data_IF_607360500252
#
_entry.id   IF_607360500252
#
_cell.length_a   1.000
_cell.length_b   1.000
_cell.length_c   1.000
_cell.angle_alpha   90.00
_cell.angle_beta   90.00
_cell.angle_gamma   90.00
#
_symmetry.space_group_name_H-M   'P 1'
#
loop_
_entity.id
_entity.type
_entity.pdbx_description
1 polymer ?
#
# COMPACT_ATOMS: atom_id res chain seq x y z
N UNK A 1 4.94 -26.30 6.06
CA UNK A 1 5.06 -26.51 4.87
C UNK A 1 6.81 -25.85 4.65
N UNK A 2 7.63 -26.63 4.68
CA UNK A 2 8.72 -26.26 4.32
C UNK A 2 9.34 -25.19 3.36
N UNK A 3 10.43 -24.08 3.01
CA UNK A 3 10.18 -23.08 2.39
C UNK A 3 10.53 -23.39 1.12
N UNK A 4 11.04 -24.94 0.64
CA UNK A 4 11.38 -25.92 -0.49
C UNK A 4 9.78 -25.83 -1.28
N UNK A 5 9.19 -26.57 -0.10
CA UNK A 5 7.44 -26.59 -0.85
C UNK A 5 6.58 -25.88 -1.47
N UNK A 6 7.26 -24.24 -0.76
CA UNK A 6 6.58 -22.94 -0.62
C UNK A 6 7.02 -22.76 -2.12
N UNK A 7 8.36 -22.90 -2.50
CA UNK A 7 8.76 -22.28 -3.17
C UNK A 7 8.33 -23.01 -4.76
N UNK A 8 8.21 -24.47 -4.39
CA UNK A 8 7.64 -25.19 -5.34
C UNK A 8 6.01 -25.08 -5.79
N UNK A 9 5.22 -24.69 -4.69
CA UNK A 9 4.11 -23.74 -4.65
C UNK A 9 3.68 -22.75 -5.36
N UNK A 10 4.85 -22.11 -5.11
CA UNK A 10 5.04 -20.60 -6.14
C UNK A 10 5.33 -20.49 -7.05
N UNK A 11 6.34 -21.56 -7.75
CA UNK A 11 6.51 -21.56 -9.18
C UNK A 11 5.49 -22.75 -9.44
N UNK A 12 4.45 -23.38 -9.56
CA UNK A 12 3.20 -24.17 -10.17
C UNK A 12 2.29 -22.92 -10.20
N UNK A 13 1.68 -21.90 -9.36
CA UNK A 13 1.11 -21.41 -9.39
C UNK A 13 1.22 -20.21 -10.35
N UNK A 14 2.93 -19.60 -10.69
CA UNK A 14 3.01 -18.90 -11.32
C UNK A 14 2.95 -19.31 -12.84
N UNK A 15 3.36 -20.42 -13.06
CA UNK A 15 3.13 -20.99 -14.38
C UNK A 15 1.83 -21.44 -15.18
N UNK A 16 1.01 -21.54 -14.24
CA UNK A 16 -0.31 -21.38 -14.17
C UNK A 16 -0.96 -20.34 -14.89
N UNK A 17 -0.94 -19.44 -13.56
CA UNK A 17 -0.84 -17.72 -13.98
C UNK A 17 -0.49 -17.32 -15.59
N UNK A 18 0.84 -17.61 -15.67
CA UNK A 18 1.68 -17.40 -17.13
C UNK A 18 0.36 -17.82 -18.41
N UNK A 19 -0.16 -19.04 -17.95
CA UNK A 19 -0.35 -19.84 -18.85
C UNK A 19 -2.06 -19.70 -19.20
N UNK A 20 -3.36 -19.08 -18.47
CA UNK A 20 -4.28 -18.45 -18.24
C UNK A 20 -4.11 -17.03 -19.02
N UNK A 21 -3.21 -16.14 -18.58
CA UNK A 21 -2.97 -15.12 -19.08
C UNK A 21 -3.07 -14.77 -20.94
N UNK A 22 -1.59 -16.16 -21.13
CA UNK A 22 -1.68 -15.90 -22.32
C UNK A 22 -2.92 -16.35 -22.81
N UNK A 23 -3.31 -17.41 -22.78
CA UNK A 23 -4.94 -17.63 -22.59
C UNK A 23 -5.79 -16.64 -23.02
N UNK A 24 -5.68 -15.91 -22.51
CA UNK A 24 -6.93 -14.92 -22.29
C UNK A 24 -6.72 -14.00 -23.31
N UNK A 25 -5.16 -13.52 -23.75
CA UNK A 25 -4.38 -12.61 -24.70
C UNK A 25 -4.60 -13.04 -26.09
N UNK A 26 -4.31 -14.17 -26.37
CA UNK A 26 -4.68 -14.92 -27.59
C UNK A 26 -6.28 -15.27 -28.02
N UNK A 27 -7.20 -15.55 -26.69
CA UNK A 27 -8.39 -16.45 -27.69
C UNK A 27 -9.44 -15.49 -27.31
N UNK A 28 -9.00 -14.08 -26.84
CA UNK A 28 -10.48 -13.21 -26.71
C UNK A 28 -11.28 -13.73 -25.78
N UNK A 29 -10.90 -14.98 -25.14
CA UNK A 29 -12.42 -15.55 -24.26
C UNK A 29 -12.59 -14.59 -23.31
N UNK A 30 -13.77 -14.47 -22.88
CA UNK A 30 -14.75 -13.89 -21.73
C UNK A 30 -14.21 -14.57 -20.22
N UNK A 31 -13.66 -15.55 -20.19
CA UNK A 31 -13.25 -16.55 -19.14
C UNK A 31 -12.15 -16.21 -17.94
N UNK A 32 -12.73 -14.91 -17.37
CA UNK A 32 -12.04 -13.80 -16.22
C UNK A 32 -11.88 -14.46 -15.28
N UNK A 33 -13.02 -15.48 -14.84
CA UNK A 33 -12.81 -16.37 -13.50
C UNK A 33 -11.85 -17.03 -13.38
N UNK A 34 -11.41 -18.05 -14.50
CA UNK A 34 -10.26 -18.53 -14.27
C UNK A 34 -8.80 -17.61 -14.19
N UNK A 35 -8.88 -16.69 -15.09
CA UNK A 35 -7.81 -15.74 -14.56
C UNK A 35 -7.64 -15.06 -13.22
N UNK A 36 -8.84 -14.43 -12.85
CA UNK A 36 -9.13 -14.27 -11.63
C UNK A 36 -8.32 -14.93 -10.19
N UNK A 37 -8.96 -16.39 -10.56
CA UNK A 37 -8.58 -17.54 -9.78
C UNK A 37 -7.06 -17.86 -9.74
N UNK A 38 -6.57 -18.17 -11.17
CA UNK A 38 -5.20 -18.20 -10.88
C UNK A 38 -4.21 -17.06 -10.40
N UNK A 39 -4.77 -15.67 -10.76
CA UNK A 39 -3.98 -14.71 -10.10
C UNK A 39 -3.92 -15.11 -8.31
N UNK A 40 -5.27 -15.22 -7.53
CA UNK A 40 -5.34 -15.24 -6.18
C UNK A 40 -4.63 -16.43 -5.69
N UNK A 41 -4.44 -17.26 -6.03
CA UNK A 41 -3.66 -18.56 -5.89
C UNK A 41 -2.73 -18.17 -6.34
N UNK A 42 -1.67 -17.52 -6.97
CA UNK A 42 -0.29 -16.97 -6.93
C UNK A 42 -0.18 -15.98 -6.49
N UNK A 43 -1.12 -14.88 -5.97
CA UNK A 43 -0.30 -13.99 -4.69
C UNK A 43 -0.43 -14.67 -3.54
N UNK A 44 -1.16 -15.72 -2.91
CA UNK A 44 -0.87 -16.59 -2.46
C UNK A 44 0.08 -17.00 -2.18
N UNK A 45 0.53 -17.94 -3.07
CA UNK A 45 1.63 -18.59 -2.72
C UNK A 45 2.77 -17.88 -2.67
N UNK A 46 3.18 -16.76 -3.10
CA UNK A 46 3.78 -15.43 -3.09
C UNK A 46 4.04 -14.67 -2.05
N UNK A 47 3.02 -14.17 -1.07
CA UNK A 47 2.86 -14.22 -0.06
C UNK A 47 3.83 -15.34 1.09
N UNK A 48 3.07 -16.70 0.97
CA UNK A 48 3.67 -17.36 1.80
C UNK A 48 5.03 -17.36 1.85
N UNK A 49 5.14 -17.62 0.70
CA UNK A 49 6.74 -17.67 0.32
C UNK A 49 7.86 -16.38 0.85
N UNK A 50 7.03 -15.86 1.01
CA UNK A 50 7.63 -13.73 1.13
C UNK A 50 7.80 -14.49 2.99
N UNK A 51 6.86 -14.58 3.92
CA UNK A 51 6.40 -14.74 4.64
C UNK A 51 7.60 -15.35 5.36
N UNK A 52 7.97 -17.15 4.42
CA UNK A 52 8.43 -18.10 5.23
C UNK A 52 9.96 -17.29 5.29
N UNK A 53 10.88 -16.41 4.28
CA UNK A 53 11.73 -15.74 3.87
C UNK A 53 12.34 -14.65 4.88
N UNK A 54 11.04 -14.32 5.36
CA UNK A 54 11.41 -12.87 5.98
C UNK A 54 11.72 -11.76 5.17
N UNK A 55 11.15 -11.69 3.79
CA UNK A 55 11.55 -10.70 3.06
C UNK A 55 9.96 -9.90 3.15
N UNK A 56 10.71 -8.85 2.50
CA UNK A 56 9.40 -7.62 2.22
C UNK A 56 8.55 -7.63 1.41
N UNK A 57 7.13 -7.83 1.45
CA UNK A 57 6.16 -7.62 0.82
C UNK A 57 4.76 -6.86 0.96
N UNK A 58 3.77 -6.89 0.25
CA UNK A 58 3.05 -5.74 0.29
C UNK A 58 1.46 -6.82 0.00
N UNK A 59 0.74 -6.53 1.50
CA UNK A 59 -0.33 -6.51 1.52
C UNK A 59 -1.64 -5.35 1.73
N UNK A 60 -2.73 -5.88 0.89
CA UNK A 60 -4.12 -4.98 0.77
C UNK A 60 -4.09 -4.76 2.33
N UNK A 61 -4.88 -3.22 2.25
CA UNK A 61 -4.74 -2.41 3.48
C UNK A 61 -6.48 -2.06 3.56
N UNK A 62 -6.76 -2.40 4.56
CA UNK A 62 -8.54 -2.04 4.02
C UNK A 62 -9.06 -0.62 5.11
N UNK A 63 -8.68 0.17 3.79
CA UNK A 63 -8.63 1.97 4.29
C UNK A 63 -10.23 1.73 4.29
N UNK A 64 -11.49 1.00 3.84
CA UNK A 64 -12.97 1.70 4.08
C UNK A 64 -13.27 2.25 1.78
N UNK A 65 -11.82 2.71 1.35
CA UNK A 65 -12.31 3.38 0.20
C UNK A 65 -10.83 2.97 -0.34
N UNK A 66 -11.08 3.05 -1.84
CA UNK A 66 -9.64 3.36 -3.43
C UNK A 66 -9.63 4.60 -3.76
N UNK A 67 -8.18 4.87 -4.17
CA UNK A 67 -7.92 5.74 -4.76
C UNK A 67 -8.95 5.81 -6.27
N UNK A 68 -9.49 6.97 -6.51
CA UNK A 68 -9.87 7.04 -7.93
C UNK A 68 -8.92 7.40 -8.73
N UNK A 69 -8.44 6.05 -9.76
CA UNK A 69 -7.22 6.22 -10.81
C UNK A 69 -7.86 6.93 -11.88
N UNK A 70 -8.57 7.23 -12.29
CA UNK A 70 -9.28 8.39 -12.88
C UNK A 70 -8.84 9.44 -13.06
N UNK A 71 -8.14 10.66 -11.65
CA UNK A 71 -8.29 11.40 -11.34
C UNK A 71 -6.90 11.79 -10.51
N UNK A 72 -6.43 12.72 -10.72
CA UNK A 72 -4.78 13.39 -10.69
C UNK A 72 -4.98 14.26 -9.74
N UNK A 73 -5.68 14.19 -8.90
CA UNK A 73 -5.78 15.59 -7.89
C UNK A 73 -5.36 14.79 -6.36
N UNK A 74 -4.65 14.24 -6.46
CA UNK A 74 -3.79 14.11 -4.61
C UNK A 74 -3.46 14.90 -4.15
N UNK A 75 -3.77 15.76 -2.78
CA UNK A 75 -2.91 16.51 -2.32
C UNK A 75 -2.24 15.65 -0.93
N UNK A 76 -0.77 15.97 -0.77
CA UNK A 76 -0.48 16.03 -0.19
C UNK A 76 -0.28 17.34 0.85
N UNK A 77 -0.91 17.30 2.25
CA UNK A 77 -0.61 18.47 3.39
C UNK A 77 0.35 18.16 4.33
N UNK A 78 1.89 18.58 4.43
CA UNK A 78 2.60 17.93 5.85
C UNK A 78 2.09 19.06 6.91
N UNK A 79 2.43 19.31 7.96
CA UNK A 79 2.26 20.45 8.66
C UNK A 79 3.10 19.82 10.06
N UNK A 80 4.48 20.24 9.49
CA UNK A 80 5.17 19.50 10.97
C UNK A 80 5.33 18.12 11.06
N UNK A 81 4.63 17.22 11.97
CA UNK A 81 4.80 15.75 12.03
C UNK A 81 2.95 15.41 11.95
N UNK A 82 2.50 16.04 11.59
CA UNK A 82 1.27 15.46 11.33
C UNK A 82 0.84 15.54 9.07
N UNK A 83 0.58 14.06 8.80
CA UNK A 83 0.50 14.22 7.26
C UNK A 83 -0.69 13.93 7.03
N UNK A 84 -1.35 14.44 6.12
CA UNK A 84 -2.88 14.46 5.68
C UNK A 84 -2.43 14.20 4.02
N UNK A 85 -3.21 13.38 3.30
CA UNK A 85 -3.20 12.97 1.92
C UNK A 85 -4.87 12.93 1.69
N UNK A 86 -5.11 13.73 0.74
CA UNK A 86 -6.24 14.35 0.33
C UNK A 86 -6.63 13.34 -1.22
N UNK A 87 -7.42 12.54 -1.32
CA UNK A 87 -7.72 12.04 -2.91
C UNK A 87 -9.26 12.32 -3.15
N UNK A 88 -9.63 11.85 -4.62
CA UNK A 88 -10.85 11.51 -4.87
C UNK A 88 -11.36 10.26 -4.16
N UNK A 89 -11.89 9.79 -3.74
CA UNK A 89 -12.20 8.20 -3.21
C UNK A 89 -13.78 7.66 -3.54
N UNK A 90 -13.51 5.87 -4.09
CA UNK A 90 -14.44 5.22 -4.59
C UNK A 90 -14.61 4.46 -3.40
N UNK A 91 -16.13 3.53 -3.68
CA UNK A 91 -16.19 2.68 -2.71
C UNK A 91 -14.98 1.23 -3.27
N UNK A 92 -14.78 0.42 -2.67
CA UNK A 92 -14.09 -0.93 -2.93
C UNK A 92 -15.25 -1.88 -3.17
N UNK A 93 -16.44 -1.79 -2.99
CA UNK A 93 -17.54 -2.47 -3.77
C UNK A 93 -18.48 -2.27 -4.87
N UNK A 94 -18.41 -2.57 -6.20
CA UNK A 94 -19.16 -2.32 -7.43
C UNK A 94 -20.38 -2.61 -6.80
N UNK A 95 -20.90 -1.21 -6.84
CA UNK A 95 -22.52 -1.52 -7.14
C UNK A 95 -23.42 -2.34 -8.82
N UNK A 96 -24.83 -2.38 -8.22
CA UNK A 96 -25.17 -3.68 -9.19
C UNK A 96 -25.75 -2.94 -10.76
N UNK A 97 -25.42 -2.10 -10.46
CA UNK A 97 -25.32 -0.85 -11.93
C UNK A 97 -23.66 -1.40 -12.46
N UNK A 98 -22.44 -1.93 -11.97
CA UNK A 98 -21.03 -2.39 -12.18
C UNK A 98 -20.52 -1.00 -12.19
N UNK A 99 -20.83 -0.25 -11.67
CA UNK A 99 -20.00 1.32 -11.62
C UNK A 99 -19.15 1.27 -9.68
N UNK A 100 -18.55 1.83 -9.26
CA UNK A 100 -18.00 2.22 -8.27
C UNK A 100 -18.84 3.63 -7.89
N UNK A 101 -19.27 3.42 -6.55
CA UNK A 101 -19.47 4.76 -5.76
C UNK A 101 -18.42 5.89 -5.45
N UNK A 102 -18.75 6.68 -5.78
CA UNK A 102 -18.01 7.70 -5.38
C UNK A 102 -18.58 8.33 -3.75
N UNK A 103 -17.15 8.62 -3.21
CA UNK A 103 -17.72 8.55 -1.71
C UNK A 103 -17.19 10.38 -2.08
N UNK A 104 -17.08 11.25 -2.34
CA UNK A 104 -15.92 12.13 -2.27
C UNK A 104 -14.46 12.63 -1.72
N UNK A 105 -14.22 13.38 -1.76
CA UNK A 105 -12.45 13.40 -0.92
C UNK A 105 -12.31 12.69 0.24
N UNK A 106 -11.51 11.68 0.36
CA UNK A 106 -10.78 11.04 1.60
C UNK A 106 -9.91 11.74 1.76
N UNK A 107 -9.75 12.30 3.21
CA UNK A 107 -8.51 12.87 3.92
C UNK A 107 -8.72 12.31 4.62
N UNK A 108 -7.01 11.86 4.75
CA UNK A 108 -6.37 10.35 5.00
C UNK A 108 -5.20 11.50 6.48
N UNK A 109 -5.34 11.14 7.83
CA UNK A 109 -4.51 11.79 8.98
C UNK A 109 -3.52 10.68 8.89
N UNK A 110 -2.16 10.36 8.35
CA UNK A 110 -1.11 9.45 8.65
C UNK A 110 -0.86 9.66 10.28
N UNK A 111 -1.59 9.04 11.12
CA UNK A 111 -1.18 9.50 12.56
C UNK A 111 0.37 9.30 13.69
N UNK A 112 0.97 10.25 13.24
CA UNK A 112 2.32 10.00 14.34
C UNK A 112 3.45 9.99 12.80
N UNK A 113 3.10 10.30 12.06
CA UNK A 113 3.79 9.85 10.65
C UNK A 113 5.17 10.81 10.58
N UNK A 114 6.34 9.42 10.40
CA UNK A 114 7.56 9.85 10.88
C UNK A 114 8.54 10.47 9.69
N UNK A 115 7.69 9.66 8.28
CA UNK A 115 8.57 10.21 7.15
C UNK A 115 7.24 9.90 6.05
N UNK A 116 7.77 10.78 4.61
CA UNK A 116 6.60 10.72 3.95
C UNK A 116 7.01 10.40 2.17
N UNK A 117 7.20 9.52 1.58
CA UNK A 117 7.45 9.64 -0.14
C UNK A 117 6.12 10.48 -0.76
N UNK A 118 6.45 10.81 -1.40
CA UNK A 118 5.49 11.35 -2.60
C UNK A 118 6.01 11.57 -4.19
N UNK A 119 5.41 10.99 -5.10
CA UNK A 119 6.00 11.14 -6.61
C UNK A 119 5.93 9.83 -7.21
N UNK A 120 6.77 9.81 -8.22
CA UNK A 120 6.94 8.71 -9.37
C UNK A 120 7.57 6.98 -8.35
N UNK A 121 6.77 6.14 -8.95
CA UNK A 121 6.18 5.88 -10.11
C UNK A 121 4.77 6.25 -10.07
N UNK A 122 3.81 6.27 -11.51
CA UNK A 122 2.49 6.54 -11.58
C UNK A 122 2.01 5.09 -11.92
N UNK A 123 0.80 4.85 -11.95
CA UNK A 123 -0.13 3.41 -12.19
C UNK A 123 0.59 2.94 -13.33
N UNK A 124 0.81 3.79 -14.24
CA UNK A 124 1.69 3.53 -15.93
C UNK A 124 2.88 2.99 -15.62
N UNK A 125 3.42 3.16 -14.81
CA UNK A 125 4.97 2.65 -14.23
C UNK A 125 5.18 2.04 -13.33
N UNK A 126 4.31 1.77 -12.64
CA UNK A 126 4.15 1.03 -11.40
C UNK A 126 4.70 -0.50 -11.48
N UNK A 127 5.03 -0.94 -12.37
CA UNK A 127 5.98 -2.47 -12.58
C UNK A 127 7.30 -1.69 -12.34
N UNK A 128 8.39 -0.74 -12.44
CA UNK A 128 9.46 -0.18 -12.16
C UNK A 128 9.28 0.26 -10.41
N UNK A 129 8.30 -0.25 -9.97
CA UNK A 129 8.55 -0.09 -8.59
C UNK A 129 8.99 -1.21 -7.92
N UNK A 130 10.22 -1.26 -6.74
CA UNK A 130 11.06 -2.57 -5.91
C UNK A 130 9.69 -3.04 -5.41
N UNK A 131 8.92 -2.85 -4.87
CA UNK A 131 7.53 -3.86 -4.46
C UNK A 131 6.86 -4.09 -5.57
N UNK A 132 6.70 -4.19 -7.04
CA UNK A 132 5.48 -4.37 -7.88
C UNK A 132 5.47 -6.40 -7.47
N UNK A 133 6.90 -6.79 -7.81
CA UNK A 133 7.09 -7.83 -7.95
C UNK A 133 6.66 -8.74 -6.79
N UNK A 134 6.15 -7.52 -5.33
CA UNK A 134 6.12 -8.71 -4.15
C UNK A 134 4.70 -8.08 -2.96
N UNK A 135 4.20 -7.73 -4.62
CA UNK A 135 2.46 -8.02 -3.74
C UNK A 135 1.62 -6.57 -4.32
N UNK A 136 2.68 -5.34 -4.81
CA UNK A 136 1.80 -4.10 -5.51
C UNK A 136 1.11 -4.40 -6.45
N UNK A 137 1.52 -5.58 -7.09
CA UNK A 137 0.73 -5.79 -8.33
C UNK A 137 -0.52 -6.03 -8.17
N UNK A 138 -1.01 -6.56 -6.77
CA UNK A 138 -2.11 -7.42 -6.69
C UNK A 138 -2.58 -6.00 -5.90
N UNK A 139 -2.46 -5.06 -5.75
CA UNK A 139 -3.01 -4.24 -4.40
C UNK A 139 -4.38 -3.28 -4.82
N UNK A 140 -4.93 -3.10 -4.26
CA UNK A 140 -6.32 -2.35 -4.69
C UNK A 140 -6.20 -1.06 -4.45
N UNK A 141 -5.01 -0.10 -4.77
CA UNK A 141 -4.72 1.24 -4.62
C UNK A 141 -4.13 1.43 -3.23
N UNK A 142 -4.21 0.46 -2.28
CA UNK A 142 -3.86 1.09 -0.48
C UNK A 142 -2.62 -0.29 -0.21
N UNK A 143 -1.51 -0.33 0.15
CA UNK A 143 -1.34 -1.28 1.13
C UNK A 143 -0.44 -0.64 1.96
N UNK A 144 0.15 -2.15 2.95
CA UNK A 144 0.66 -2.06 3.88
C UNK A 144 1.65 -2.59 3.46
N UNK A 145 3.40 -2.37 3.77
CA UNK A 145 4.37 -2.96 3.25
C UNK A 145 5.12 -3.89 4.66
N UNK A 146 5.07 -4.95 5.05
CA UNK A 146 4.85 -5.89 5.86
C UNK A 146 6.81 -6.25 5.24
N UNK A 147 7.21 -6.20 6.68
CA UNK A 147 8.99 -6.47 7.18
C UNK A 147 9.80 -5.33 6.00
N UNK A 148 8.91 -3.99 6.69
CA UNK A 148 9.52 -2.90 5.86
C UNK A 148 11.48 -2.66 5.98
N UNK A 149 11.80 -2.50 5.04
CA UNK A 149 13.47 -2.16 4.74
C UNK A 149 13.43 -0.63 5.01
N UNK A 150 12.31 0.13 4.81
CA UNK A 150 12.38 1.43 4.74
C UNK A 150 11.87 1.74 6.10
N UNK A 151 11.35 1.04 6.67
CA UNK A 151 10.52 1.22 7.80
C UNK A 151 12.25 1.00 9.21
N UNK A 152 12.96 -0.29 8.79
CA UNK A 152 13.90 -0.72 9.58
C UNK A 152 15.13 0.31 9.64
N UNK A 153 15.43 0.98 8.52
CA UNK A 153 16.24 2.12 8.05
C UNK A 153 16.04 3.42 8.80
N UNK A 154 14.76 3.79 8.60
CA UNK A 154 14.25 4.84 9.38
C UNK A 154 14.69 4.91 10.73
N UNK A 155 13.86 3.62 11.49
CA UNK A 155 14.31 3.23 12.81
C UNK A 155 15.73 3.06 13.40
N UNK A 156 16.98 2.97 12.55
CA UNK A 156 18.17 2.85 13.17
C UNK A 156 18.57 3.84 12.84
N UNK A 157 18.35 5.24 11.88
CA UNK A 157 18.99 6.32 11.85
C UNK A 157 18.03 7.37 13.41
N UNK A 158 17.05 6.83 13.97
CA UNK A 158 16.40 7.35 15.21
C UNK A 158 17.17 6.55 16.13
N UNK A 159 17.81 5.55 16.39
CA UNK A 159 18.29 4.73 17.55
C UNK A 159 19.42 5.65 17.53
N UNK A 160 20.41 6.36 16.81
CA UNK A 160 21.71 6.44 16.52
C UNK A 160 21.40 7.96 16.98
N UNK A 161 20.16 8.68 16.67
CA UNK A 161 20.23 10.12 17.13
C UNK A 161 20.09 10.37 18.86
N UNK A 162 19.30 9.22 18.86
CA UNK A 162 18.78 9.26 20.49
C UNK A 162 19.40 8.88 21.75
N UNK A 163 20.77 8.41 21.27
CA UNK A 163 22.34 8.03 22.12
C UNK A 163 21.57 6.67 23.16
N UNK A 164 20.80 6.28 22.92
CA UNK A 164 20.17 4.59 22.69
C UNK A 164 21.31 3.38 21.60
N UNK A 165 22.49 3.73 22.04
CA UNK A 165 23.58 2.52 21.88
C UNK A 165 22.74 1.35 22.13
N UNK A 166 21.67 0.90 21.88
CA UNK A 166 20.87 -0.83 21.82
C UNK A 166 21.51 -0.74 20.52
N UNK A 167 22.09 -1.39 20.17
CA UNK A 167 22.34 -2.41 18.93
C UNK A 167 21.11 -2.74 18.69
N UNK A 168 20.67 -3.15 17.13
CA UNK A 168 19.07 -3.13 16.97
C UNK A 168 18.99 -4.96 17.00
N UNK A 169 19.90 -5.65 17.81
CA UNK A 169 20.42 -7.45 18.55
C UNK A 169 19.98 -6.89 20.08
N UNK A 170 19.64 -5.56 20.97
CA UNK A 170 19.08 -5.58 21.86
C UNK A 170 18.02 -5.62 22.05
N UNK A 171 16.96 -6.54 22.22
CA UNK A 171 15.73 -6.31 21.22
C UNK A 171 14.54 -6.18 22.22
N UNK A 172 14.38 -5.42 23.50
CA UNK A 172 13.80 -5.10 24.04
C UNK A 172 12.90 -3.64 24.28
N UNK A 173 14.05 -2.52 24.04
CA UNK A 173 13.21 -1.09 24.47
C UNK A 173 13.29 -0.37 23.21
N UNK A 174 14.13 -0.45 22.12
CA UNK A 174 13.78 0.40 20.79
C UNK A 174 12.79 -0.78 20.17
N UNK A 175 12.67 -2.00 20.12
CA UNK A 175 11.70 -2.53 19.55
C UNK A 175 10.33 -1.94 20.26
N UNK A 176 9.97 -1.52 21.51
CA UNK A 176 8.76 -1.22 21.98
C UNK A 176 8.11 -0.18 21.53
N UNK A 177 8.76 0.83 21.14
CA UNK A 177 8.33 2.33 20.57
C UNK A 177 7.76 2.03 19.67
N UNK A 178 8.68 1.44 18.79
CA UNK A 178 8.57 1.35 17.35
C UNK A 178 7.60 0.36 16.60
N UNK A 179 7.47 -0.51 17.24
CA UNK A 179 6.37 -1.98 16.96
C UNK A 179 4.86 -1.53 16.56
N UNK A 180 4.73 -0.19 16.46
CA UNK A 180 3.09 0.31 16.59
C UNK A 180 3.03 0.83 15.29
N UNK A 181 4.28 1.12 14.62
CA UNK A 181 4.89 1.67 13.12
C UNK A 181 4.60 0.88 11.98
N UNK A 182 4.01 1.30 11.24
CA UNK A 182 3.36 0.70 9.60
C UNK A 182 4.06 1.14 8.61
N UNK A 183 4.25 0.73 7.41
CA UNK A 183 4.37 1.40 6.35
C UNK A 183 3.16 0.72 5.45
N UNK A 184 3.26 2.21 5.00
CA UNK A 184 1.81 2.13 4.13
C UNK A 184 2.33 3.07 2.39
N UNK A 185 1.65 2.17 1.61
CA UNK A 185 1.65 2.75 0.20
C UNK A 185 0.54 2.72 -0.81
N UNK A 186 0.35 3.72 -1.28
CA UNK A 186 -0.91 4.41 -1.97
C UNK A 186 -0.42 4.13 -3.19
N UNK A 187 -1.11 3.80 -4.19
CA UNK A 187 -1.48 3.79 -5.98
C UNK A 187 -2.22 4.62 -6.05
N UNK A 188 -2.07 5.80 -6.85
CA UNK A 188 -2.42 7.20 -7.11
C UNK A 188 -2.59 7.47 -8.85
N UNK A 189 -3.47 8.25 -9.49
CA UNK A 189 -3.11 8.15 -10.89
C UNK A 189 -2.05 8.70 -11.42
N UNK A 190 -0.95 9.31 -10.84
CA UNK A 190 0.09 10.18 -11.42
C UNK A 190 0.97 10.04 -10.22
N UNK A 191 1.41 9.09 -9.51
CA UNK A 191 2.07 9.22 -7.78
C UNK A 191 1.75 8.06 -7.58
N UNK A 192 2.66 7.62 -6.82
CA UNK A 192 2.63 6.96 -5.56
C UNK A 192 2.59 7.66 -4.26
N UNK A 193 2.11 7.41 -2.82
CA UNK A 193 2.54 7.89 -1.78
C UNK A 193 2.33 6.79 -0.76
N UNK A 194 4.31 7.09 -0.24
CA UNK A 194 4.21 6.42 1.07
C UNK A 194 4.63 6.62 1.91
N UNK A 195 4.12 6.30 3.30
CA UNK A 195 4.48 6.72 4.83
C UNK A 195 4.49 5.80 5.49
N UNK A 196 5.43 5.89 6.71
CA UNK A 196 5.74 4.93 8.07
C UNK A 196 4.94 6.10 9.01
N UNK A 197 3.60 5.48 9.55
CA UNK A 197 2.85 5.96 10.55
C UNK A 197 2.32 4.97 11.32
N UNK A 198 1.54 5.43 12.27
CA UNK A 198 1.30 4.63 13.61
C UNK A 198 0.05 3.92 13.04
N UNK A 199 -0.95 4.87 12.51
CA UNK A 199 -2.15 4.40 11.82
C UNK A 199 -2.56 5.53 10.91
N UNK A 200 -4.01 4.98 10.05
CA UNK A 200 -4.58 5.72 9.02
C UNK A 200 -5.50 5.87 9.68
N UNK A 201 -6.15 7.53 9.99
CA UNK A 201 -7.44 7.18 10.26
C UNK A 201 -8.35 8.44 8.88
N UNK A 202 -9.11 7.43 7.74
CA UNK A 202 -9.69 8.52 6.96
C UNK A 202 -10.97 9.24 7.29
N UNK A 203 -11.26 9.83 6.71
CA UNK A 203 -12.93 10.86 6.55
C UNK A 203 -13.15 11.22 5.72
N UNK A 204 -14.57 11.17 5.14
CA UNK A 204 -14.78 11.40 3.74
C UNK A 204 -15.77 12.62 3.67
N UNK A 205 -15.26 14.02 2.95
CA UNK A 205 -16.09 15.38 2.69
C UNK A 205 -16.23 15.60 0.77
N UNK A 206 -17.57 16.08 1.31
CA UNK A 206 -18.42 16.47 -0.30
C UNK A 206 -17.71 18.07 -0.77
N UNK A 207 -16.78 18.66 0.31
CA UNK A 207 -16.27 19.61 -0.13
C UNK A 207 -15.42 19.95 -1.05
N UNK A 208 -14.79 20.84 -1.49
CA UNK A 208 -14.03 21.23 -2.08
C UNK A 208 -12.31 21.27 -1.90
N UNK A 209 -11.71 20.79 -2.60
CA UNK A 209 -9.73 20.64 -2.05
C UNK A 209 -9.78 21.67 -1.13
N UNK A 210 -9.91 22.97 -1.53
CA UNK A 210 -9.94 24.40 -1.20
C UNK A 210 -10.35 24.70 0.29
N UNK A 211 -11.68 24.00 0.62
CA UNK A 211 -12.26 24.48 1.86
C UNK A 211 -11.83 23.25 2.87
N UNK A 212 -11.23 21.87 2.29
CA UNK A 212 -10.94 21.22 2.96
C UNK A 212 -9.63 21.40 4.11
N UNK A 213 -8.59 22.10 2.80
CA UNK A 213 -7.46 22.92 3.15
C UNK A 213 -7.41 23.46 4.32
N UNK A 214 -8.10 25.16 4.05
CA UNK A 214 -8.59 25.81 4.87
C UNK A 214 -9.11 25.27 6.24
N UNK A 215 -10.13 24.32 6.32
CA UNK A 215 -10.29 24.01 7.82
C UNK A 215 -9.34 23.05 8.35
N UNK A 216 -8.45 22.05 7.58
CA UNK A 216 -7.26 21.99 8.43
C UNK A 216 -6.34 22.53 8.98
N UNK A 217 -6.17 23.87 7.57
CA UNK A 217 -4.41 24.90 8.59
C UNK A 217 -5.93 25.89 9.81
N UNK A 218 -6.61 25.73 9.58
CA UNK A 218 -7.45 26.78 10.92
C UNK A 218 -7.58 26.00 11.92
N UNK A 219 -7.18 24.94 12.00
CA UNK A 219 -7.95 23.78 13.09
C UNK A 219 -6.49 23.15 13.98
N UNK A 220 -5.36 23.34 12.95
CA UNK A 220 -4.08 22.89 13.05
C UNK A 220 -3.40 23.87 13.99
N UNK A 221 -3.09 25.36 13.94
CA UNK A 221 -3.15 26.79 14.58
C UNK A 221 -3.59 26.88 15.78
#
# INVERSE_FOLDING_TARGET
>A
MDIVELAASFFRAKEKFDQVSIKILESHTDNWQDYLAARDEYALAKQELAIAKGEEYVVNYDLGCIPDISDSKEIVLQISQTTFLMFKALSPIISTTGNYLELGIAILNCQGCLITKFGYPNEENLSTHPLFPKGLDECLGVGEVVNSLWKTAIMEKYSIMSNTRTKPTDNTLANNTFNNYKHFIFVLKDNTFECVAKNLLVIFSQKSYLDIITEITNKSI
#
